data_IF_458236443647
#
_entry.id   IF_458236443647
#
_cell.length_a   1.000
_cell.length_b   1.000
_cell.length_c   1.000
_cell.angle_alpha   90.00
_cell.angle_beta   90.00
_cell.angle_gamma   90.00
#
_symmetry.space_group_name_H-M   'P 1'
#
loop_
_entity.id
_entity.type
_entity.pdbx_description
1 polymer ?
#
# COMPACT_ATOMS: atom_id res chain seq x y z
N UNK A 1 -19.69 26.01 4.95
CA UNK A 1 -18.87 26.46 5.47
C UNK A 1 -18.29 25.15 5.00
N UNK A 2 -17.35 24.63 4.21
CA UNK A 2 -17.01 23.23 3.74
C UNK A 2 -16.33 22.61 4.96
N UNK A 3 -16.17 21.38 5.04
CA UNK A 3 -15.07 21.15 6.56
C UNK A 3 -13.75 21.16 5.98
N UNK A 4 -13.50 22.29 5.74
CA UNK A 4 -11.96 22.38 5.39
C UNK A 4 -10.74 21.92 6.59
N UNK A 5 -10.79 21.51 7.28
CA UNK A 5 -10.04 20.82 8.39
C UNK A 5 -10.47 19.36 8.31
N UNK A 6 -9.27 19.00 8.35
CA UNK A 6 -9.47 17.01 8.53
C UNK A 6 -10.13 16.96 9.80
N UNK A 7 -10.99 16.14 9.43
CA UNK A 7 -11.48 15.56 10.62
C UNK A 7 -10.90 14.31 11.32
N UNK A 8 -9.92 14.11 12.03
CA UNK A 8 -9.53 13.11 12.40
C UNK A 8 -10.35 12.27 13.62
N UNK A 9 -11.42 11.40 12.81
CA UNK A 9 -11.70 10.15 13.28
C UNK A 9 -10.68 8.86 13.88
N UNK A 10 -10.75 9.09 15.26
CA UNK A 10 -10.07 8.08 15.56
C UNK A 10 -10.76 6.64 16.14
N UNK A 11 -9.92 5.77 16.07
CA UNK A 11 -10.68 4.26 16.06
C UNK A 11 -11.52 3.87 17.60
N UNK A 12 -11.59 5.24 18.37
CA UNK A 12 -12.72 4.74 20.02
C UNK A 12 -13.58 5.95 19.64
N UNK A 13 -13.52 6.91 18.90
CA UNK A 13 -14.54 8.30 18.77
C UNK A 13 -16.16 7.69 19.25
N UNK A 14 -17.18 8.10 20.08
CA UNK A 14 -18.19 7.87 19.84
C UNK A 14 -19.01 7.75 18.42
N UNK A 15 -18.58 8.48 17.55
CA UNK A 15 -19.07 8.17 16.02
C UNK A 15 -18.96 7.35 15.69
N UNK A 16 -17.70 7.10 15.31
CA UNK A 16 -17.31 5.65 15.30
C UNK A 16 -18.26 4.36 15.52
N UNK A 17 -18.10 4.35 16.53
CA UNK A 17 -18.76 3.39 17.73
C UNK A 17 -20.36 3.18 16.84
N UNK A 18 -20.85 4.05 16.81
CA UNK A 18 -22.33 4.44 16.63
C UNK A 18 -22.17 3.93 15.46
N UNK A 19 -21.68 4.52 14.31
CA UNK A 19 -21.45 4.13 12.67
C UNK A 19 -21.18 2.84 12.68
N UNK A 20 -20.42 1.75 13.53
CA UNK A 20 -20.19 0.64 13.66
C UNK A 20 -21.57 -0.08 14.07
N UNK A 21 -21.92 0.31 15.19
CA UNK A 21 -23.06 -0.04 15.71
C UNK A 21 -24.96 0.11 14.94
N UNK A 22 -24.57 0.53 14.30
CA UNK A 22 -25.87 0.90 13.66
C UNK A 22 -26.17 0.75 12.17
N UNK A 23 -25.04 0.76 11.51
CA UNK A 23 -24.48 0.17 10.10
C UNK A 23 -25.86 1.25 9.28
N UNK A 24 -25.78 2.29 8.89
CA UNK A 24 -26.67 2.99 8.52
C UNK A 24 -26.18 4.25 8.55
N UNK A 25 -27.15 5.44 7.12
CA UNK A 25 -26.85 6.42 7.21
C UNK A 25 -27.47 7.28 8.80
N UNK A 26 -26.81 8.30 9.44
CA UNK A 26 -27.18 8.84 10.26
C UNK A 26 -27.84 10.32 10.10
N UNK A 27 -28.57 10.97 10.61
CA UNK A 27 -29.21 12.26 10.63
C UNK A 27 -28.05 13.04 11.79
N UNK A 28 -27.58 14.24 11.71
CA UNK A 28 -27.15 15.32 12.40
C UNK A 28 -27.96 15.43 13.70
N UNK A 29 -29.23 15.11 13.40
CA UNK A 29 -30.38 15.41 14.98
C UNK A 29 -30.10 13.59 16.10
N UNK A 30 -29.71 12.80 14.80
CA UNK A 30 -29.83 11.62 15.59
C UNK A 30 -28.36 11.36 16.25
N UNK A 31 -27.13 12.48 15.76
CA UNK A 31 -25.94 11.78 15.85
C UNK A 31 -25.82 13.52 17.29
N UNK A 32 -26.10 14.48 17.14
CA UNK A 32 -25.54 15.71 18.10
C UNK A 32 -26.15 15.51 19.55
N UNK A 33 -27.33 14.82 19.58
CA UNK A 33 -27.29 14.84 21.40
C UNK A 33 -26.54 13.88 22.04
N UNK A 34 -26.03 12.95 21.15
CA UNK A 34 -24.69 11.74 21.83
C UNK A 34 -23.72 11.94 22.61
N UNK A 35 -23.61 13.31 22.16
CA UNK A 35 -22.00 13.93 22.24
C UNK A 35 -22.11 14.66 23.84
N UNK A 36 -23.28 15.12 24.39
CA UNK A 36 -23.36 16.00 25.47
C UNK A 36 -22.93 15.47 26.61
N UNK A 37 -22.51 14.70 27.19
CA UNK A 37 -21.96 13.90 28.53
C UNK A 37 -20.53 12.90 27.86
N UNK A 38 -19.94 13.07 26.67
CA UNK A 38 -18.67 12.82 26.59
C UNK A 38 -16.99 13.56 27.07
N UNK A 39 -16.64 12.87 28.05
CA UNK A 39 -15.21 13.45 28.43
C UNK A 39 -14.39 13.05 27.03
N UNK A 40 -13.60 13.64 26.76
CA UNK A 40 -12.35 14.07 25.80
C UNK A 40 -12.89 13.97 24.34
N UNK A 41 -14.76 14.13 23.89
CA UNK A 41 -14.79 14.44 22.63
C UNK A 41 -15.23 16.34 22.15
N UNK A 42 -14.98 17.17 23.19
CA UNK A 42 -15.52 18.10 23.14
C UNK A 42 -15.25 19.04 21.62
N UNK A 43 -13.60 19.14 21.29
CA UNK A 43 -13.07 19.28 20.61
C UNK A 43 -14.11 18.73 18.95
N UNK A 44 -14.26 17.28 18.82
CA UNK A 44 -15.13 16.76 17.88
C UNK A 44 -16.47 17.24 17.86
N UNK A 45 -17.46 17.50 18.98
CA UNK A 45 -18.41 17.87 19.17
C UNK A 45 -18.36 19.38 18.27
N UNK A 46 -17.35 20.78 19.17
CA UNK A 46 -17.94 21.73 18.67
C UNK A 46 -17.39 21.96 17.27
N UNK A 47 -16.67 20.79 16.51
CA UNK A 47 -16.29 21.13 15.10
C UNK A 47 -17.78 20.67 14.11
N UNK A 48 -18.04 19.29 14.68
CA UNK A 48 -19.32 18.85 14.01
C UNK A 48 -20.64 20.14 13.93
N UNK A 49 -20.87 20.83 15.23
CA UNK A 49 -21.74 21.79 15.51
C UNK A 49 -21.32 23.07 14.38
N UNK A 50 -20.27 23.41 14.02
CA UNK A 50 -19.85 24.38 13.01
C UNK A 50 -19.63 24.17 11.57
N UNK A 51 -19.51 22.74 11.60
CA UNK A 51 -19.74 22.20 10.16
C UNK A 51 -21.09 22.31 10.17
N UNK A 52 -22.06 22.31 8.64
CA UNK A 52 -23.01 22.46 8.25
C UNK A 52 -23.63 21.08 7.63
N UNK A 53 -22.85 20.04 7.91
CA UNK A 53 -23.60 18.66 7.54
C UNK A 53 -25.03 18.38 8.03
N UNK A 54 -25.63 17.52 7.24
CA UNK A 54 -27.16 17.37 7.88
C UNK A 54 -27.10 15.21 8.04
N UNK A 55 -25.69 14.60 7.48
CA UNK A 55 -25.95 13.44 7.09
C UNK A 55 -24.78 13.25 7.06
N UNK A 56 -24.47 11.95 7.76
CA UNK A 56 -23.20 11.08 7.85
C UNK A 56 -23.25 9.55 7.52
N UNK A 57 -22.63 9.43 6.35
CA UNK A 57 -22.85 7.86 5.78
C UNK A 57 -21.75 7.14 6.21
N UNK A 58 -22.08 5.80 6.54
CA UNK A 58 -20.79 4.83 6.82
C UNK A 58 -20.26 4.24 5.38
N UNK A 59 -19.17 3.80 5.01
CA UNK A 59 -18.36 3.54 4.21
C UNK A 59 -17.86 2.42 4.38
N UNK A 60 -19.13 0.63 3.95
CA UNK A 60 -18.34 -0.01 5.17
C UNK A 60 -18.04 -1.23 3.62
N UNK A 61 -16.93 -1.90 4.15
CA UNK A 61 -16.45 -3.06 3.16
C UNK A 61 -16.72 -4.21 4.22
N UNK A 62 -17.72 -5.05 3.55
CA UNK A 62 -17.75 -6.30 4.09
C UNK A 62 -18.32 -5.36 5.92
N UNK A 63 -17.61 -6.09 6.59
CA UNK A 63 -18.26 -5.94 8.09
C UNK A 63 -17.24 -4.81 8.18
N UNK A 64 -16.33 -4.36 7.60
CA UNK A 64 -15.33 -3.27 7.99
C UNK A 64 -15.90 -2.05 8.03
N UNK A 65 -16.21 -0.93 8.76
CA UNK A 65 -15.89 0.38 8.61
C UNK A 65 -14.99 0.77 8.52
N UNK A 66 -15.06 1.24 6.82
CA UNK A 66 -13.60 1.90 5.83
C UNK A 66 -13.57 3.94 6.46
N UNK A 67 -14.44 4.28 6.28
CA UNK A 67 -14.90 5.56 6.67
C UNK A 67 -16.10 6.32 7.00
N UNK A 68 -16.18 7.20 6.64
CA UNK A 68 -17.87 8.16 6.57
C UNK A 68 -17.69 9.08 5.63
N UNK A 69 -19.20 9.54 4.95
CA UNK A 69 -18.76 10.78 4.27
C UNK A 69 -19.68 11.50 5.22
N UNK A 70 -19.42 12.85 5.49
CA UNK A 70 -20.60 14.02 5.80
C UNK A 70 -20.99 13.92 4.34
N UNK A 71 -22.05 15.00 4.49
CA UNK A 71 -23.14 15.55 3.49
C UNK A 71 -23.70 16.84 4.29
N UNK A 72 -23.88 17.67 3.66
CA UNK A 72 -24.27 19.02 4.05
C UNK A 72 -25.78 19.30 3.54
N UNK A 73 -26.46 20.60 3.98
CA UNK A 73 -28.27 20.55 3.54
C UNK A 73 -28.28 20.36 2.32
N UNK A 74 -28.70 19.91 1.52
CA UNK A 74 -29.44 20.36 -0.08
C UNK A 74 -29.65 21.73 0.03
N UNK A 75 -28.81 22.37 -1.30
CA UNK A 75 -29.03 23.12 -2.18
C UNK A 75 -30.30 24.20 -2.21
N UNK A 76 -31.27 22.60 -2.40
CA UNK A 76 -32.98 23.67 -2.62
C UNK A 76 -33.42 23.68 -1.25
N UNK A 77 -32.91 23.48 0.06
CA UNK A 77 -33.67 23.78 1.57
C UNK A 77 -34.82 22.55 1.51
N UNK A 78 -35.05 21.49 0.52
CA UNK A 78 -35.98 20.46 0.88
C UNK A 78 -35.14 19.10 2.03
N UNK A 79 -35.50 18.28 3.12
CA UNK A 79 -35.15 17.49 3.21
C UNK A 79 -34.53 16.31 2.22
N UNK A 80 -33.90 15.62 2.17
CA UNK A 80 -33.79 13.98 1.93
C UNK A 80 -34.84 13.11 1.70
N UNK A 81 -35.19 12.60 0.34
CA UNK A 81 -36.23 11.86 -0.34
C UNK A 81 -35.59 10.32 0.34
N UNK A 82 -36.78 9.80 0.86
CA UNK A 82 -36.51 8.12 1.01
C UNK A 82 -35.24 7.86 -0.23
N UNK A 83 -35.76 7.96 -1.81
CA UNK A 83 -35.22 7.50 -2.72
C UNK A 83 -33.84 7.79 -3.10
N UNK A 84 -33.12 8.92 -2.43
CA UNK A 84 -31.90 10.01 -2.04
C UNK A 84 -31.51 8.90 -1.26
N UNK A 85 -31.83 8.79 -0.43
CA UNK A 85 -31.31 8.21 0.96
C UNK A 85 -30.94 6.36 0.56
N UNK A 86 -32.01 5.98 -0.02
CA UNK A 86 -31.17 4.73 -0.70
C UNK A 86 -30.04 4.43 -1.42
N UNK A 87 -30.31 5.75 -2.75
CA UNK A 87 -29.51 5.86 -3.62
C UNK A 87 -27.96 6.01 -3.30
N UNK A 88 -28.10 6.90 -1.90
CA UNK A 88 -26.49 7.41 -1.45
C UNK A 88 -26.30 6.02 -0.69
N UNK A 89 -26.82 5.46 -0.37
CA UNK A 89 -26.80 4.02 0.71
C UNK A 89 -25.97 3.22 -0.64
N UNK A 90 -26.13 3.11 -1.86
CA UNK A 90 -26.13 1.66 -2.20
C UNK A 90 -25.05 2.52 -3.02
N UNK A 91 -24.25 3.82 -3.10
CA UNK A 91 -23.18 4.74 -3.42
C UNK A 91 -21.91 4.31 -2.36
N UNK A 92 -22.27 4.43 -1.05
CA UNK A 92 -21.52 4.16 -0.23
C UNK A 92 -21.47 2.90 -0.19
N UNK A 93 -22.10 1.61 -0.28
CA UNK A 93 -21.28 0.32 -0.83
C UNK A 93 -20.14 0.44 -1.63
N UNK A 94 -20.36 0.27 -2.71
CA UNK A 94 -19.51 0.91 -3.67
C UNK A 94 -17.95 1.39 -3.74
N UNK A 95 -18.83 2.62 -3.07
CA UNK A 95 -17.22 3.62 -3.16
C UNK A 95 -16.34 3.27 -2.13
N UNK A 96 -16.84 2.41 -0.96
CA UNK A 96 -15.98 2.03 -0.07
C UNK A 96 -14.89 0.83 -0.29
N UNK A 97 -15.83 -0.21 -1.68
CA UNK A 97 -15.15 -1.41 -1.97
C UNK A 97 -13.93 -0.84 -3.03
N UNK A 98 -14.44 0.32 -3.89
CA UNK A 98 -13.34 1.15 -4.79
C UNK A 98 -12.48 1.49 -4.20
N UNK A 99 -12.83 2.35 -2.82
CA UNK A 99 -11.47 2.75 -1.99
C UNK A 99 -10.90 1.71 -1.73
N UNK A 100 -11.26 0.61 -1.04
CA UNK A 100 -10.47 -0.67 -0.26
C UNK A 100 -9.31 -1.03 -1.49
N UNK A 101 -10.21 -1.00 -2.71
CA UNK A 101 -8.92 -1.61 -3.92
C UNK A 101 -7.86 -0.89 -3.97
N UNK A 102 -8.26 0.68 -4.14
CA UNK A 102 -7.57 1.36 -4.54
C UNK A 102 -6.26 1.62 -3.38
N UNK A 103 -6.50 1.53 -2.19
CA UNK A 103 -5.72 1.11 -1.11
C UNK A 103 -4.81 -0.17 -1.09
N UNK A 104 -5.48 -0.91 -1.71
CA UNK A 104 -4.76 -2.34 -1.39
C UNK A 104 -3.76 -2.13 -2.55
N UNK A 105 -4.17 -1.71 -3.78
CA UNK A 105 -3.03 -1.56 -5.43
C UNK A 105 -2.52 -0.63 -4.55
N UNK A 106 -2.40 0.22 -3.73
CA UNK A 106 -1.42 1.39 -3.82
C UNK A 106 -0.61 0.51 -2.54
N UNK A 107 -0.92 -0.03 -2.15
CA UNK A 107 -0.09 -1.19 -1.16
C UNK A 107 1.07 -1.83 -1.68
N UNK A 108 0.29 -2.32 -2.63
CA UNK A 108 0.66 -3.19 -3.43
C UNK A 108 1.92 -2.52 -3.97
N UNK A 109 2.18 -1.51 -4.75
CA UNK A 109 2.77 -0.80 -5.30
C UNK A 109 4.10 -0.91 -4.58
N UNK A 110 3.61 0.07 -3.33
CA UNK A 110 4.67 0.48 -2.71
C UNK A 110 5.36 -0.47 -2.22
N UNK A 111 4.81 -1.59 -2.05
CA UNK A 111 5.65 -2.80 -1.13
C UNK A 111 6.53 -3.13 -2.99
N UNK A 112 6.29 -3.60 -4.22
CA UNK A 112 6.87 -4.02 -5.26
C UNK A 112 8.11 -2.64 -5.43
N UNK A 113 7.83 -1.55 -5.62
CA UNK A 113 9.27 0.02 -5.79
C UNK A 113 9.61 -0.14 -4.18
N UNK A 114 9.56 -0.63 -3.21
CA UNK A 114 10.05 -0.78 -2.03
C UNK A 114 11.76 -1.95 -2.20
N UNK A 115 10.90 -3.26 -2.81
CA UNK A 115 11.48 -4.16 -2.66
C UNK A 115 12.82 -4.26 -3.86
N UNK A 116 12.26 -3.41 -5.12
CA UNK A 116 13.15 -2.90 -6.29
C UNK A 116 14.26 -2.36 -5.45
N UNK A 117 13.82 -1.29 -5.03
CA UNK A 117 14.50 -0.19 -4.16
C UNK A 117 15.57 -1.05 -3.30
N UNK A 118 15.46 -1.95 -2.53
CA UNK A 118 16.17 -3.27 -1.70
C UNK A 118 17.35 -3.55 -2.31
N UNK A 119 16.69 -4.10 -3.76
CA UNK A 119 17.44 -5.27 -4.41
C UNK A 119 18.37 -4.07 -5.34
N UNK A 120 18.19 -2.73 -5.75
CA UNK A 120 19.20 -2.16 -6.85
C UNK A 120 20.06 -1.51 -5.52
N UNK A 121 19.71 -1.21 -4.83
CA UNK A 121 20.65 0.13 -3.66
C UNK A 121 21.28 -1.06 -2.35
N UNK A 122 21.42 -2.14 -2.55
CA UNK A 122 22.52 -2.89 -2.10
C UNK A 122 23.68 -2.87 -2.64
N UNK A 123 24.46 -2.59 -2.09
CA UNK A 123 26.07 -2.39 -2.19
C UNK A 123 26.76 -3.76 -2.76
N UNK A 124 25.79 -4.83 -2.39
CA UNK A 124 26.56 -5.49 -3.18
C UNK A 124 25.83 -5.96 -3.98
N UNK A 125 26.31 -6.81 -5.14
CA UNK A 125 25.87 -7.39 -6.41
C UNK A 125 25.05 -8.48 -5.91
N UNK A 126 23.97 -8.86 -6.58
CA UNK A 126 22.96 -9.82 -6.18
C UNK A 126 22.21 -10.27 -7.77
N UNK A 127 22.88 -11.76 -7.98
CA UNK A 127 22.50 -12.41 -9.30
C UNK A 127 21.55 -14.00 -8.08
N UNK A 128 19.98 -13.76 -8.61
CA UNK A 128 19.38 -15.01 -8.68
C UNK A 128 19.15 -15.58 -9.95
N UNK A 129 18.87 -17.00 -9.78
CA UNK A 129 19.12 -17.98 -10.62
C UNK A 129 17.77 -18.94 -10.44
N UNK A 130 17.17 -19.45 -11.57
CA UNK A 130 15.93 -20.63 -11.31
C UNK A 130 16.41 -22.02 -11.17
N UNK A 131 15.36 -22.83 -11.50
CA UNK A 131 15.45 -24.17 -11.12
C UNK A 131 16.28 -24.73 -12.42
N UNK A 132 16.16 -24.15 -13.22
CA UNK A 132 16.67 -24.59 -14.66
C UNK A 132 18.45 -23.64 -14.85
N UNK A 133 18.63 -23.00 -14.24
CA UNK A 133 20.02 -22.33 -14.42
C UNK A 133 19.84 -21.12 -14.99
N UNK A 134 18.87 -20.56 -15.16
CA UNK A 134 18.71 -19.27 -15.86
C UNK A 134 18.81 -17.78 -15.19
N UNK A 135 19.09 -16.91 -15.42
CA UNK A 135 19.30 -16.18 -14.36
C UNK A 135 18.29 -15.06 -14.43
N UNK A 136 17.44 -15.03 -13.36
CA UNK A 136 16.19 -13.85 -13.28
C UNK A 136 16.19 -12.73 -12.81
N UNK A 137 17.20 -12.68 -12.08
CA UNK A 137 17.67 -11.18 -11.11
C UNK A 137 19.13 -11.33 -11.15
N UNK A 138 19.23 -10.19 -11.56
CA UNK A 138 20.47 -9.34 -12.01
C UNK A 138 20.61 -7.70 -11.76
N UNK A 139 21.22 -7.60 -10.25
CA UNK A 139 20.60 -5.59 -9.73
C UNK A 139 21.96 -5.04 -10.49
N UNK A 140 21.56 -4.20 -10.89
CA UNK A 140 22.45 -2.85 -10.64
C UNK A 140 23.97 -2.57 -10.58
N UNK A 141 24.32 -3.48 -8.89
CA UNK A 141 25.47 -3.34 -8.57
C UNK A 141 26.24 -4.19 -9.51
N UNK A 142 25.69 -5.22 -9.92
CA UNK A 142 26.30 -6.14 -11.12
C UNK A 142 26.75 -5.87 -12.29
N UNK A 143 26.00 -4.87 -12.73
CA UNK A 143 26.33 -4.53 -14.27
C UNK A 143 27.32 -3.42 -13.90
N UNK A 144 27.74 -2.51 -12.73
CA UNK A 144 28.36 -2.00 -12.19
C UNK A 144 29.80 -2.67 -12.10
N UNK A 145 30.06 -3.82 -11.49
CA UNK A 145 30.81 -4.82 -10.97
C UNK A 145 31.66 -5.48 -12.01
N UNK A 146 30.65 -5.79 -13.31
CA UNK A 146 30.91 -6.63 -14.09
C UNK A 146 31.39 -6.42 -15.39
N UNK A 147 30.85 -4.94 -15.93
CA UNK A 147 30.43 -4.21 -17.07
C UNK A 147 29.77 -5.23 -17.79
N UNK A 148 28.51 -5.88 -17.72
CA UNK A 148 27.56 -6.57 -18.38
C UNK A 148 26.59 -5.63 -18.54
N UNK A 149 24.97 -5.51 -19.02
CA UNK A 149 23.88 -4.60 -18.95
C UNK A 149 22.97 -5.92 -18.66
N UNK A 150 22.22 -5.79 -17.73
CA UNK A 150 21.13 -6.63 -17.31
C UNK A 150 20.46 -7.22 -18.43
N UNK A 151 20.16 -6.40 -19.24
CA UNK A 151 19.28 -6.91 -20.42
C UNK A 151 19.80 -7.98 -21.27
N UNK A 152 21.19 -8.17 -20.81
CA UNK A 152 21.86 -9.03 -21.39
C UNK A 152 22.27 -10.56 -21.16
N UNK A 153 21.83 -10.41 -19.68
CA UNK A 153 22.25 -11.70 -18.92
C UNK A 153 20.91 -12.11 -18.52
N UNK A 154 19.70 -11.65 -18.12
CA UNK A 154 18.56 -11.91 -17.71
C UNK A 154 18.00 -13.42 -18.85
N UNK A 155 17.80 -13.97 -18.45
CA UNK A 155 17.21 -15.20 -19.07
C UNK A 155 18.20 -15.89 -19.83
N UNK A 156 19.33 -15.66 -19.47
CA UNK A 156 20.70 -16.96 -20.13
C UNK A 156 20.81 -17.78 -19.13
N UNK A 157 21.81 -18.67 -19.39
CA UNK A 157 22.66 -19.45 -18.40
C UNK A 157 23.28 -18.55 -17.74
N UNK A 158 24.06 -19.42 -16.45
CA UNK A 158 24.87 -18.37 -15.49
C UNK A 158 26.63 -18.62 -16.47
N UNK A 159 26.44 -19.68 -17.62
CA UNK A 159 27.88 -19.40 -18.50
C UNK A 159 27.97 -18.11 -19.03
N UNK A 160 27.25 -17.17 -19.28
CA UNK A 160 27.43 -15.83 -19.92
C UNK A 160 28.31 -15.19 -18.75
N UNK A 161 27.94 -15.38 -17.14
CA UNK A 161 28.99 -14.59 -16.64
C UNK A 161 30.55 -15.12 -16.39
N UNK A 162 31.35 -14.03 -16.22
CA UNK A 162 32.46 -14.73 -15.89
C UNK A 162 32.70 -16.09 -15.21
N UNK A 163 33.89 -16.82 -15.47
CA UNK A 163 34.04 -18.35 -14.90
C UNK A 163 34.06 -18.66 -13.56
N UNK A 164 34.52 -17.58 -13.20
CA UNK A 164 34.70 -17.62 -11.32
C UNK A 164 33.34 -17.71 -11.14
N UNK A 165 32.32 -16.46 -11.67
CA UNK A 165 30.84 -16.38 -10.53
C UNK A 165 30.16 -18.56 -11.36
N UNK A 166 30.07 -18.30 -12.92
CA UNK A 166 30.23 -19.07 -13.39
C UNK A 166 29.77 -20.53 -12.64
N UNK A 167 30.72 -20.81 -12.49
CA UNK A 167 31.58 -22.26 -11.52
C UNK A 167 30.70 -22.33 -10.15
N UNK A 168 30.70 -21.08 -9.39
CA UNK A 168 30.02 -20.78 -7.72
C UNK A 168 28.59 -21.13 -7.96
N UNK A 169 28.23 -20.44 -9.29
CA UNK A 169 27.04 -20.56 -9.21
C UNK A 169 25.86 -22.23 -10.00
N UNK A 170 27.03 -22.87 -10.49
CA UNK A 170 26.39 -23.72 -10.80
C UNK A 170 26.81 -25.08 -10.05
N UNK A 171 27.62 -24.87 -9.20
CA UNK A 171 28.07 -25.95 -7.92
C UNK A 171 27.36 -25.76 -6.49
N UNK A 172 26.85 -24.20 -6.28
CA UNK A 172 25.66 -24.29 -5.71
C UNK A 172 24.09 -24.92 -6.20
N UNK A 173 23.71 -24.19 -7.53
CA UNK A 173 22.74 -25.18 -8.15
C UNK A 173 22.82 -26.70 -8.14
N UNK A 174 23.47 -27.50 -8.63
CA UNK A 174 24.05 -28.81 -8.49
C UNK A 174 24.04 -29.20 -7.05
N UNK A 175 24.80 -28.98 -5.33
CA UNK A 175 24.64 -29.33 -4.09
C UNK A 175 24.00 -28.93 -3.38
N UNK A 176 22.79 -27.74 -4.07
CA UNK A 176 22.02 -27.06 -3.18
C UNK A 176 22.87 -26.65 -1.98
N UNK A 177 24.02 -26.08 -1.66
CA UNK A 177 24.67 -25.76 -0.26
C UNK A 177 24.82 -24.78 -0.63
N UNK A 178 25.09 -23.61 0.19
CA UNK A 178 25.27 -22.38 0.29
C UNK A 178 26.64 -22.54 0.74
N UNK A 179 27.16 -21.48 -0.13
CA UNK A 179 28.93 -21.35 -0.38
C UNK A 179 28.99 -19.57 -0.57
N UNK A 180 29.87 -19.67 0.84
CA UNK A 180 30.90 -18.09 1.28
C UNK A 180 31.74 -17.85 0.66
N UNK A 181 32.18 -17.46 -0.18
CA UNK A 181 33.57 -17.34 -0.28
C UNK A 181 34.00 -15.64 0.06
N UNK A 182 34.42 -15.32 0.46
CA UNK A 182 35.59 -14.39 1.60
C UNK A 182 35.90 -13.14 0.68
N UNK A 183 36.56 -13.95 -0.14
CA UNK A 183 37.11 -12.63 -2.11
C UNK A 183 37.20 -13.57 -2.81
N UNK A 184 36.25 -12.80 -3.81
CA UNK A 184 36.56 -13.79 -5.50
C UNK A 184 37.23 -12.66 -6.33
N UNK A 185 38.41 -13.20 -7.24
CA UNK A 185 38.88 -13.04 -8.15
C UNK A 185 37.81 -12.77 -9.45
N UNK A 186 37.80 -11.74 -9.89
CA UNK A 186 36.96 -12.32 -11.11
C UNK A 186 37.75 -11.18 -12.19
N UNK A 187 38.11 -11.99 -13.27
CA UNK A 187 39.07 -12.03 -14.70
C UNK A 187 37.53 -11.62 -15.80
N UNK A 188 37.55 -10.00 -15.30
CA UNK A 188 36.84 -9.49 -16.38
C UNK A 188 38.00 -8.80 -17.82
N UNK A 189 37.89 -9.69 -18.32
CA UNK A 189 38.67 -8.60 -19.66
C UNK A 189 40.33 -9.39 -19.77
N UNK A 190 40.96 -8.03 -19.46
CA UNK A 190 42.55 -7.93 -19.37
C UNK A 190 42.82 -7.72 -18.25
N UNK A 191 41.77 -6.79 -17.27
CA UNK A 191 41.82 -6.44 -16.08
C UNK A 191 41.59 -7.08 -14.82
N UNK A 192 42.31 -7.92 -14.02
CA UNK A 192 42.23 -8.44 -12.59
C UNK A 192 41.24 -7.20 -12.17
N UNK A 193 40.25 -7.42 -12.04
CA UNK A 193 39.33 -6.88 -11.18
C UNK A 193 39.28 -7.45 -9.63
N UNK A 194 39.56 -7.34 -8.31
CA UNK A 194 39.31 -7.63 -7.16
C UNK A 194 38.11 -7.01 -6.26
N UNK A 195 37.35 -8.07 -5.86
CA UNK A 195 35.47 -8.14 -5.62
C UNK A 195 35.67 -8.35 -4.68
#
# INVERSE_FOLDING_TARGET
VWLNEDIFLNQGSTLINLLEKERRLLLREEILPLFKNIENEDDLEDRLRKSDFSLVIPLFSKDFLKGCLFLGEKRSGDLFSPYELQALTLFSDQTAMALANAQLFSRIQRMKEYNERIVNNVDSGLIVVDRDGQITTFNRKMEEMIGLACKEVLGKTAKVLPSSLSEIILKCWQTRKPVSIPQLALKIGQSDALV
#
